data_IF_435300122891
#
_entry.id   IF_435300122891
#
_cell.length_a   1.000
_cell.length_b   1.000
_cell.length_c   1.000
_cell.angle_alpha   90.00
_cell.angle_beta   90.00
_cell.angle_gamma   90.00
#
_symmetry.space_group_name_H-M   'P 1'
#
loop_
_entity.id
_entity.type
_entity.pdbx_description
1 polymer ?
#
# COMPACT_ATOMS: atom_id res chain seq x y z
N UNK A 1 -4.58 22.64 -25.35
CA UNK A 1 -4.09 22.64 -24.11
C UNK A 1 -4.07 23.98 -23.52
N UNK A 2 -5.21 24.34 -21.95
CA UNK A 2 -4.89 25.98 -21.64
C UNK A 2 -4.55 26.60 -21.06
N UNK A 3 -3.01 25.35 -20.49
CA UNK A 3 -1.62 26.45 -20.01
C UNK A 3 -0.62 25.54 -20.73
N UNK A 4 0.27 26.66 -20.61
CA UNK A 4 1.62 26.41 -21.08
C UNK A 4 2.46 25.86 -20.43
N UNK A 5 3.51 24.93 -20.71
CA UNK A 5 4.34 23.68 -19.95
C UNK A 5 5.24 24.57 -18.85
N UNK A 6 5.18 25.92 -18.53
CA UNK A 6 6.04 27.07 -18.45
C UNK A 6 4.83 27.25 -16.70
N UNK A 7 4.11 27.83 -17.09
CA UNK A 7 2.92 28.25 -16.57
C UNK A 7 2.48 26.73 -15.58
N UNK A 8 2.29 25.46 -15.95
CA UNK A 8 1.91 24.41 -15.55
C UNK A 8 3.59 24.30 -14.36
N UNK A 9 4.67 24.44 -14.82
CA UNK A 9 5.83 24.16 -14.44
C UNK A 9 6.17 25.06 -12.93
N UNK A 10 5.51 26.20 -13.48
CA UNK A 10 4.88 27.60 -12.44
C UNK A 10 4.59 26.92 -11.10
N UNK A 11 3.33 26.55 -11.47
CA UNK A 11 1.77 26.04 -10.16
C UNK A 11 2.98 24.74 -9.73
N UNK A 12 3.36 23.87 -10.46
CA UNK A 12 3.91 22.55 -9.26
C UNK A 12 5.40 23.63 -8.39
N UNK A 13 5.90 24.53 -9.06
CA UNK A 13 7.11 24.79 -8.44
C UNK A 13 6.81 25.43 -6.86
N UNK A 14 5.65 26.36 -6.80
CA UNK A 14 4.63 26.62 -6.02
C UNK A 14 3.94 26.20 -5.65
N UNK A 15 3.90 24.83 -5.35
CA UNK A 15 2.96 23.60 -4.34
C UNK A 15 3.86 23.22 -3.20
N UNK A 16 2.87 24.49 -2.25
CA UNK A 16 4.10 24.47 -0.84
C UNK A 16 2.98 22.83 0.00
N UNK A 17 4.33 21.84 0.68
CA UNK A 17 3.50 21.04 1.41
C UNK A 17 3.11 21.25 2.92
N UNK A 18 2.24 20.79 3.27
CA UNK A 18 1.61 21.40 4.51
C UNK A 18 2.53 21.30 6.47
N UNK A 19 3.79 20.99 5.36
CA UNK A 19 5.17 20.62 6.58
C UNK A 19 5.83 21.37 6.31
N UNK A 20 6.17 22.41 5.22
CA UNK A 20 7.35 23.15 5.22
C UNK A 20 7.49 24.73 5.47
N UNK A 21 8.98 24.74 6.33
CA UNK A 21 9.07 26.10 6.69
C UNK A 21 10.09 26.41 5.95
N UNK A 22 9.98 27.48 5.20
CA UNK A 22 11.30 28.08 4.21
C UNK A 22 12.18 28.22 4.97
N UNK A 23 13.11 27.87 4.72
CA UNK A 23 14.94 28.50 4.79
C UNK A 23 15.09 29.02 3.97
N UNK A 24 15.69 30.27 4.00
CA UNK A 24 15.78 31.26 3.32
C UNK A 24 16.93 31.32 2.32
N UNK A 25 17.56 30.14 1.97
CA UNK A 25 18.24 29.75 1.01
C UNK A 25 18.42 28.88 -0.07
N UNK A 26 17.74 27.80 0.66
CA UNK A 26 17.23 26.05 -0.87
C UNK A 26 16.55 26.27 -1.55
N UNK A 27 16.38 25.84 -2.23
CA UNK A 27 15.75 25.36 -3.83
C UNK A 27 14.73 24.85 -3.11
N UNK A 28 12.90 25.55 -3.50
CA UNK A 28 12.07 24.92 -2.89
C UNK A 28 11.58 23.36 -3.18
N UNK A 29 12.79 22.84 -3.32
CA UNK A 29 12.26 21.08 -3.50
C UNK A 29 12.62 20.52 -2.06
N UNK A 30 11.52 20.08 -1.50
CA UNK A 30 11.83 19.57 0.11
C UNK A 30 10.71 18.30 -0.24
N UNK A 31 11.56 17.23 0.20
CA UNK A 31 10.66 16.00 -0.09
C UNK A 31 9.81 16.26 1.31
N UNK A 32 8.54 16.09 1.38
CA UNK A 32 7.85 16.17 2.31
C UNK A 32 7.66 14.93 2.80
N UNK A 33 9.23 13.86 3.63
CA UNK A 33 8.75 13.58 4.64
C UNK A 33 8.06 13.21 5.46
N UNK A 34 6.58 12.64 5.38
CA UNK A 34 6.03 12.31 6.17
C UNK A 34 6.63 11.69 8.06
N UNK A 35 7.00 12.77 8.76
CA UNK A 35 7.64 11.88 9.78
C UNK A 35 6.97 11.14 10.58
N UNK A 36 6.82 9.70 10.30
CA UNK A 36 6.29 8.84 10.81
C UNK A 36 6.94 8.45 12.08
N UNK A 37 6.43 8.75 13.15
CA UNK A 37 6.97 8.34 14.40
C UNK A 37 6.88 7.03 14.18
N UNK A 38 8.31 6.23 14.46
CA UNK A 38 8.46 4.85 14.46
C UNK A 38 8.70 5.03 15.99
N UNK A 39 8.46 3.43 16.02
CA UNK A 39 8.33 2.77 17.78
C UNK A 39 10.02 2.68 17.94
N UNK A 40 10.81 3.03 18.94
CA UNK A 40 12.16 2.30 19.07
C UNK A 40 12.43 1.29 19.50
N UNK A 41 13.71 0.31 19.59
CA UNK A 41 13.84 -0.77 19.64
C UNK A 41 13.52 -1.41 20.72
N UNK A 42 13.56 -0.13 21.75
CA UNK A 42 13.04 -0.48 23.09
C UNK A 42 11.71 -0.79 23.21
N UNK A 43 10.71 0.00 22.37
CA UNK A 43 9.16 -0.26 22.25
C UNK A 43 8.88 -1.07 21.52
N UNK A 44 9.58 -1.76 20.68
CA UNK A 44 9.19 -2.87 20.11
C UNK A 44 9.64 -4.15 20.13
N UNK A 45 10.50 -4.32 21.55
CA UNK A 45 10.49 -5.46 22.22
C UNK A 45 9.15 -5.71 23.25
N UNK A 46 8.97 -4.51 23.71
CA UNK A 46 7.81 -4.46 24.53
C UNK A 46 6.31 -5.07 23.84
N UNK A 47 5.88 -4.53 22.74
CA UNK A 47 5.12 -4.65 21.94
C UNK A 47 4.81 -5.86 21.16
N UNK A 48 5.94 -5.91 20.79
CA UNK A 48 6.08 -7.74 20.39
C UNK A 48 7.15 -8.86 21.59
N UNK A 49 6.78 -8.83 22.67
CA UNK A 49 6.86 -9.64 24.21
C UNK A 49 6.77 -11.21 23.70
N UNK A 50 6.00 -11.25 22.85
CA UNK A 50 5.47 -12.67 22.84
C UNK A 50 5.88 -13.24 21.59
N UNK A 51 7.05 -12.52 20.64
CA UNK A 51 7.95 -13.20 19.87
C UNK A 51 9.02 -13.87 20.46
N UNK A 52 9.14 -13.51 21.52
CA UNK A 52 10.28 -13.44 22.20
C UNK A 52 10.36 -15.07 23.33
N UNK A 53 9.03 -15.64 23.34
CA UNK A 53 9.18 -16.92 23.63
C UNK A 53 9.45 -18.30 23.36
N UNK A 54 10.47 -18.12 22.18
CA UNK A 54 11.02 -19.35 21.39
C UNK A 54 10.48 -20.51 20.87
N UNK A 55 9.13 -20.05 20.87
CA UNK A 55 8.15 -20.68 19.87
C UNK A 55 8.12 -20.80 18.55
N UNK A 56 8.24 -22.02 17.41
CA UNK A 56 8.73 -21.92 16.40
C UNK A 56 7.59 -20.81 15.33
N UNK A 57 8.15 -19.83 14.33
CA UNK A 57 7.56 -18.94 13.72
C UNK A 57 7.87 -20.03 11.70
N UNK A 58 6.97 -19.66 11.39
CA UNK A 58 7.15 -20.21 9.77
C UNK A 58 8.14 -19.63 8.79
N UNK A 59 8.87 -19.66 8.27
CA UNK A 59 9.61 -18.86 7.18
C UNK A 59 11.35 -18.70 8.10
N UNK A 60 11.10 -18.49 9.33
CA UNK A 60 12.07 -18.02 10.08
C UNK A 60 12.92 -19.41 10.38
N UNK A 61 12.40 -19.89 11.10
CA UNK A 61 13.13 -21.03 11.95
C UNK A 61 13.32 -23.15 11.44
N UNK A 62 13.96 -21.92 10.05
CA UNK A 62 14.19 -23.27 8.95
C UNK A 62 14.95 -24.79 9.76
N UNK A 63 16.27 -23.89 10.66
CA UNK A 63 16.96 -24.53 11.13
C UNK A 63 16.91 -25.51 12.64
N UNK A 64 16.09 -24.76 13.14
CA UNK A 64 15.75 -25.48 14.77
C UNK A 64 14.98 -26.22 15.21
N UNK A 65 14.07 -27.30 14.17
CA UNK A 65 13.36 -28.47 14.35
C UNK A 65 14.26 -29.85 13.50
N UNK A 66 15.15 -29.83 13.95
CA UNK A 66 16.10 -31.10 13.27
C UNK A 66 15.17 -32.31 13.88
N UNK A 67 13.99 -32.21 14.42
CA UNK A 67 13.07 -33.79 14.95
C UNK A 67 12.07 -34.44 14.11
N UNK A 68 11.71 -33.20 13.41
CA UNK A 68 10.12 -33.05 12.46
C UNK A 68 10.64 -32.62 11.92
N UNK A 69 10.82 -32.54 10.20
CA UNK A 69 11.27 -31.32 9.25
C UNK A 69 10.41 -30.65 9.09
N UNK A 70 10.89 -29.34 8.55
CA UNK A 70 10.10 -27.96 7.99
C UNK A 70 8.58 -28.76 7.87
N UNK A 71 8.75 -29.48 6.78
CA UNK A 71 7.37 -30.03 6.41
C UNK A 71 6.25 -30.36 6.99
N UNK A 72 6.83 -31.20 8.57
CA UNK A 72 5.55 -31.28 9.46
C UNK A 72 5.05 -30.24 10.04
N UNK A 73 6.05 -29.53 10.35
CA UNK A 73 5.19 -28.00 10.95
C UNK A 73 4.69 -27.18 9.91
N UNK A 74 4.96 -27.18 8.69
CA UNK A 74 3.90 -26.61 7.82
C UNK A 74 2.60 -27.27 7.35
N UNK A 75 2.54 -28.86 7.73
CA UNK A 75 1.23 -29.35 7.54
C UNK A 75 0.27 -29.07 8.78
N UNK A 76 1.14 -29.31 10.26
CA UNK A 76 0.31 -28.74 10.99
C UNK A 76 -0.36 -27.33 10.86
N UNK A 77 0.38 -26.50 10.65
CA UNK A 77 -0.03 -25.13 10.27
C UNK A 77 -1.23 -25.06 9.13
N UNK A 78 -1.25 -25.51 8.11
CA UNK A 78 -2.31 -25.83 7.12
C UNK A 78 -3.10 -26.40 8.19
N UNK A 79 -3.33 -27.38 8.60
CA UNK A 79 -4.42 -28.33 9.30
C UNK A 79 -5.38 -26.86 10.31
N UNK A 80 -4.44 -26.10 10.99
CA UNK A 80 -4.69 -25.40 12.36
C UNK A 80 -4.61 -24.13 11.20
N UNK A 81 -4.99 -23.87 10.38
CA UNK A 81 -5.39 -22.54 9.34
C UNK A 81 -6.60 -23.01 8.72
N UNK A 82 -6.88 -24.11 8.39
CA UNK A 82 -8.47 -24.23 7.96
C UNK A 82 -9.18 -24.27 9.08
N UNK A 83 -9.26 -25.03 10.26
CA UNK A 83 -9.82 -24.42 11.08
C UNK A 83 -9.93 -22.92 11.55
N UNK A 84 -8.64 -22.10 11.78
CA UNK A 84 -9.17 -20.84 11.94
C UNK A 84 -9.94 -20.14 10.91
N UNK A 85 -9.88 -20.61 9.67
CA UNK A 85 -10.25 -20.17 8.42
C UNK A 85 -12.35 -20.41 8.88
N UNK A 86 -12.23 -21.56 9.61
CA UNK A 86 -14.17 -22.15 9.58
C UNK A 86 -14.46 -20.98 10.72
N UNK A 87 -13.52 -20.60 11.35
CA UNK A 87 -14.24 -19.75 12.80
C UNK A 87 -14.52 -18.07 12.19
N UNK A 88 -14.48 -17.93 11.00
CA UNK A 88 -14.39 -16.69 10.06
C UNK A 88 -14.60 -15.48 10.96
N UNK A 89 -13.35 -15.52 12.20
CA UNK A 89 -13.32 -14.68 13.16
C UNK A 89 -12.12 -13.69 13.03
N UNK A 90 -11.98 -12.12 12.44
CA UNK A 90 -10.39 -11.97 12.32
C UNK A 90 -9.83 -11.47 13.26
N UNK A 91 -9.94 -11.46 14.76
CA UNK A 91 -9.31 -11.88 15.16
C UNK A 91 -8.40 -12.73 15.94
N UNK A 92 -8.98 -13.78 15.98
CA UNK A 92 -8.42 -15.14 15.84
C UNK A 92 -7.64 -15.86 14.91
N UNK A 93 -7.95 -15.10 13.33
CA UNK A 93 -6.88 -15.46 12.50
C UNK A 93 -5.91 -14.17 12.00
N UNK A 94 -6.02 -12.84 13.09
CA UNK A 94 -4.70 -12.43 13.79
C UNK A 94 -3.73 -12.81 14.37
N UNK A 95 -4.42 -13.45 15.47
CA UNK A 95 -3.16 -14.51 16.61
C UNK A 95 -2.53 -15.34 15.72
N UNK A 96 -3.47 -16.04 15.12
CA UNK A 96 -2.82 -17.14 13.99
C UNK A 96 -1.66 -17.11 13.10
N UNK A 97 -2.09 -15.65 12.25
CA UNK A 97 -0.94 -14.98 11.60
C UNK A 97 0.54 -14.27 12.10
N UNK A 98 0.51 -14.15 13.38
CA UNK A 98 1.74 -13.70 14.16
C UNK A 98 2.60 -14.90 14.47
N UNK A 99 2.43 -16.13 14.32
CA UNK A 99 3.47 -16.88 14.13
C UNK A 99 3.63 -17.40 12.31
N UNK A 100 3.69 -17.05 11.72
CA UNK A 100 3.48 -16.86 10.13
C UNK A 100 2.38 -18.17 9.38
N UNK A 101 2.39 -17.79 8.28
CA UNK A 101 1.17 -18.24 7.37
C UNK A 101 1.58 -19.06 6.12
N UNK A 102 1.58 -20.37 6.22
CA UNK A 102 1.43 -20.95 4.30
C UNK A 102 0.96 -20.21 3.49
N UNK A 103 1.77 -20.32 2.69
CA UNK A 103 1.78 -19.46 1.04
C UNK A 103 -0.12 -20.18 0.52
N UNK A 104 -0.26 -21.05 0.74
CA UNK A 104 -1.64 -21.81 -0.10
C UNK A 104 -2.66 -20.98 1.34
N UNK A 105 -2.33 -20.38 2.07
CA UNK A 105 -3.67 -19.92 3.04
C UNK A 105 -3.96 -19.08 3.33
N UNK A 106 -2.72 -17.99 2.42
CA UNK A 106 -2.00 -16.54 2.53
C UNK A 106 -3.47 -15.58 2.19
N UNK A 107 -4.20 -16.20 0.97
CA UNK A 107 -4.89 -15.24 0.65
C UNK A 107 -6.47 -15.39 1.28
N UNK A 108 -6.86 -16.38 1.55
CA UNK A 108 -7.63 -16.84 2.34
C UNK A 108 -7.75 -16.28 3.59
N UNK A 109 -6.51 -16.24 4.77
CA UNK A 109 -6.38 -15.60 5.64
C UNK A 109 -6.25 -13.93 5.81
N UNK A 110 -5.50 -13.44 4.67
CA UNK A 110 -5.64 -11.73 4.19
C UNK A 110 -6.75 -11.17 3.97
N UNK A 111 -7.53 -12.12 2.85
CA UNK A 111 -9.25 -11.87 2.94
C UNK A 111 -9.97 -11.58 4.05
N UNK A 112 -9.82 -12.61 5.12
CA UNK A 112 -10.78 -12.26 6.33
C UNK A 112 -10.24 -11.11 7.41
N UNK A 113 -8.71 -11.19 7.70
CA UNK A 113 -8.35 -10.42 8.46
C UNK A 113 -9.10 -8.76 7.61
N UNK A 114 -8.49 -8.60 6.46
CA UNK A 114 -8.43 -7.32 5.83
C UNK A 114 -10.56 -7.02 5.54
N UNK A 115 -11.03 -7.89 5.81
CA UNK A 115 -12.21 -7.72 5.39
C UNK A 115 -13.02 -7.79 3.88
N UNK A 116 -12.24 -8.18 3.44
CA UNK A 116 -12.18 -7.83 1.78
C UNK A 116 -13.39 -9.13 0.79
N UNK A 117 -14.66 -9.04 1.30
CA UNK A 117 -15.63 -9.62 0.43
C UNK A 117 -16.13 -8.99 -0.56
N UNK A 118 -15.56 -9.51 -1.61
CA UNK A 118 -16.64 -9.53 -2.86
C UNK A 118 -17.82 -9.51 -2.91
N UNK A 119 -18.41 -8.52 -3.04
CA UNK A 119 -20.33 -8.42 -3.43
C UNK A 119 -19.92 -8.57 -5.01
N UNK A 120 -21.25 -8.68 -5.72
CA UNK A 120 -21.49 -8.21 -7.02
C UNK A 120 -21.68 -6.41 -7.13
N UNK A 121 -21.73 -5.77 -6.30
CA UNK A 121 -21.83 -4.43 -6.76
C UNK A 121 -20.31 -4.16 -6.45
N UNK A 122 -19.78 -4.60 -5.65
CA UNK A 122 -18.07 -4.08 -6.38
C UNK A 122 -17.60 -4.75 -7.24
N UNK A 123 -18.00 -5.27 -8.05
CA UNK A 123 -17.26 -6.60 -9.48
C UNK A 123 -17.44 -5.14 -10.56
N UNK A 124 -19.33 -4.73 -10.13
CA UNK A 124 -19.80 -3.67 -11.45
C UNK A 124 -19.10 -2.47 -10.89
N UNK A 125 -18.76 -1.96 -9.46
CA UNK A 125 -18.24 -0.87 -9.21
C UNK A 125 -16.32 -1.25 -10.13
N UNK A 126 -15.81 -2.14 -9.86
CA UNK A 126 -14.39 -2.36 -10.86
C UNK A 126 -14.51 -2.19 -12.02
N UNK A 127 -15.74 -2.71 -12.92
CA UNK A 127 -15.79 -2.72 -14.25
C UNK A 127 -15.95 -1.02 -14.88
N UNK A 128 -17.21 -0.62 -13.59
CA UNK A 128 -17.39 0.73 -14.22
C UNK A 128 -16.03 1.74 -14.14
N UNK A 129 -15.00 1.11 -13.07
CA UNK A 129 -13.88 1.90 -13.58
C UNK A 129 -12.49 1.93 -14.44
N UNK A 130 -12.99 0.46 -14.70
CA UNK A 130 -12.06 0.31 -16.05
C UNK A 130 -12.75 1.03 -16.86
N UNK A 131 -13.63 1.10 -17.36
CA UNK A 131 -14.31 1.72 -18.57
C UNK A 131 -13.61 3.42 -18.06
N UNK A 132 -13.97 3.90 -17.19
CA UNK A 132 -13.58 4.86 -16.81
C UNK A 132 -11.94 5.34 -17.37
N UNK A 133 -10.95 4.21 -16.95
CA UNK A 133 -9.48 4.26 -17.36
C UNK A 133 -9.44 4.24 -18.75
N UNK A 134 -10.54 3.95 -19.71
CA UNK A 134 -9.82 3.59 -21.06
C UNK A 134 -11.14 4.79 -21.86
N UNK A 135 -11.79 5.64 -20.89
CA UNK A 135 -12.62 6.61 -21.15
C UNK A 135 -12.06 7.72 -21.32
N UNK A 136 -10.93 8.09 -20.22
CA UNK A 136 -10.56 9.37 -19.82
C UNK A 136 -9.08 9.16 -19.53
N UNK A 137 -7.81 9.78 -20.21
CA UNK A 137 -6.41 10.41 -19.93
C UNK A 137 -6.16 11.33 -18.85
N UNK A 138 -5.85 11.01 -17.79
CA UNK A 138 -5.12 11.19 -16.59
C UNK A 138 -4.04 11.84 -16.37
N UNK A 139 -3.65 13.35 -16.24
CA UNK A 139 -2.34 13.19 -16.02
C UNK A 139 -1.87 12.17 -14.48
N UNK A 140 -1.78 11.81 -13.51
CA UNK A 140 -1.92 11.57 -13.05
C UNK A 140 -1.44 10.04 -13.34
N UNK A 141 -2.16 9.47 -14.20
CA UNK A 141 -2.02 7.65 -15.19
C UNK A 141 -0.58 7.58 -15.62
N UNK A 142 0.09 9.16 -16.08
CA UNK A 142 1.23 8.98 -16.91
C UNK A 142 2.32 8.73 -15.68
N UNK A 143 1.91 9.67 -14.91
CA UNK A 143 2.70 9.25 -13.10
C UNK A 143 2.81 7.97 -12.67
N UNK A 144 1.59 7.05 -12.60
CA UNK A 144 1.43 5.79 -11.95
C UNK A 144 2.47 4.80 -13.23
N UNK A 145 2.09 4.91 -14.44
CA UNK A 145 2.83 4.24 -15.12
C UNK A 145 4.35 4.59 -15.31
N UNK A 146 5.22 5.44 -15.13
CA UNK A 146 6.28 5.73 -14.53
C UNK A 146 6.73 5.25 -13.68
N UNK A 147 5.89 5.23 -12.49
CA UNK A 147 6.89 4.83 -11.50
C UNK A 147 6.28 3.54 -11.62
N UNK A 148 5.19 2.55 -11.52
CA UNK A 148 5.57 1.23 -11.90
C UNK A 148 6.78 0.57 -13.10
N UNK A 149 6.96 1.40 -14.12
CA UNK A 149 8.32 1.05 -15.02
C UNK A 149 9.50 1.36 -14.52
N UNK A 150 9.42 2.07 -13.56
CA UNK A 150 10.53 2.60 -12.90
C UNK A 150 10.85 1.30 -11.64
N UNK A 151 9.91 1.33 -10.81
CA UNK A 151 9.97 -0.39 -10.05
C UNK A 151 10.00 -1.50 -10.45
N UNK A 152 8.72 -1.70 -10.65
CA UNK A 152 8.34 -3.58 -11.15
C UNK A 152 8.77 -3.37 -12.39
N UNK A 153 8.89 -2.78 -13.56
CA UNK A 153 9.50 -3.67 -14.76
C UNK A 153 11.06 -3.54 -14.58
N UNK A 154 11.57 -2.95 -13.90
CA UNK A 154 13.19 -2.95 -14.01
C UNK A 154 13.63 -4.07 -12.86
N UNK A 155 12.94 -4.55 -12.36
CA UNK A 155 12.73 -5.84 -10.89
C UNK A 155 12.61 -7.05 -11.92
N UNK A 156 14.02 -7.76 -11.67
CA UNK A 156 13.50 -9.52 -12.45
C UNK A 156 12.30 -9.70 -11.38
N UNK A 157 12.11 -10.16 -9.87
CA UNK A 157 11.19 -10.32 -9.66
C UNK A 157 9.62 -9.69 -9.85
N UNK A 158 9.47 -8.91 -10.45
CA UNK A 158 7.97 -8.10 -10.27
C UNK A 158 7.75 -7.77 -11.64
N UNK A 159 8.53 -7.70 -12.73
CA UNK A 159 8.03 -7.59 -14.02
C UNK A 159 6.70 -8.18 -14.59
N UNK A 160 6.99 -9.46 -14.56
CA UNK A 160 5.95 -10.35 -14.26
C UNK A 160 4.52 -9.32 -14.53
N UNK A 161 4.17 -8.91 -12.98
CA UNK A 161 3.10 -8.35 -12.51
C UNK A 161 2.78 -7.11 -12.91
N UNK A 162 3.35 -6.24 -13.93
CA UNK A 162 3.62 -4.74 -14.65
C UNK A 162 1.66 -4.82 -14.96
N UNK A 163 1.33 -5.65 -15.76
CA UNK A 163 -0.05 -5.28 -16.43
C UNK A 163 -1.12 -5.33 -15.66
N UNK A 164 -0.62 -6.24 -14.17
CA UNK A 164 -1.81 -6.36 -12.85
C UNK A 164 -1.78 -4.94 -12.26
N UNK A 165 -0.64 -4.24 -12.01
CA UNK A 165 -0.37 -3.33 -10.98
C UNK A 165 -0.98 -2.01 -12.31
N UNK A 166 -0.71 -2.03 -12.88
CA UNK A 166 -1.77 -1.00 -14.11
C UNK A 166 -3.27 -1.50 -13.94
N UNK A 167 -3.55 -2.03 -13.83
CA UNK A 167 -4.77 -2.24 -13.78
C UNK A 167 -5.37 -1.92 -11.93
N UNK A 168 -4.61 -2.05 -11.27
CA UNK A 168 -4.79 -1.81 -9.96
C UNK A 168 -5.09 -0.62 -9.87
N UNK A 169 -3.93 0.42 -9.89
CA UNK A 169 -3.19 1.64 -9.39
C UNK A 169 -4.21 2.30 -10.52
N UNK A 170 -4.50 2.07 -11.87
CA UNK A 170 -5.16 3.11 -12.16
C UNK A 170 -6.51 3.48 -12.29
N UNK A 171 -7.59 1.82 -11.60
CA UNK A 171 -8.62 2.02 -10.73
C UNK A 171 -8.83 2.82 -9.78
N UNK A 172 -7.68 2.35 -8.84
CA UNK A 172 -7.25 2.50 -7.81
C UNK A 172 -7.50 4.33 -7.55
N UNK A 173 -6.53 5.42 -8.37
CA UNK A 173 -6.43 6.47 -8.60
C UNK A 173 -7.99 7.12 -8.51
N UNK A 174 -9.01 6.49 -9.92
CA UNK A 174 -10.38 6.93 -10.08
C UNK A 174 -11.38 6.65 -8.90
N UNK A 175 -11.32 6.05 -7.72
CA UNK A 175 -11.99 5.34 -7.28
C UNK A 175 -12.70 6.61 -6.46
N UNK A 176 -13.92 7.49 -6.18
CA UNK A 176 -14.38 7.78 -5.18
C UNK A 176 -14.13 7.97 -3.69
N UNK A 177 -14.38 6.44 -3.59
CA UNK A 177 -14.41 6.33 -1.97
C UNK A 177 -12.42 6.70 -1.57
N UNK A 178 -11.87 6.08 -2.54
CA UNK A 178 -10.46 5.98 -2.53
C UNK A 178 -10.13 7.71 -1.76
N UNK A 179 -10.74 8.78 -2.56
CA UNK A 179 -10.44 10.03 -2.51
C UNK A 179 -11.07 10.31 -1.18
N UNK A 180 -12.20 10.39 -0.82
CA UNK A 180 -13.00 10.51 0.18
C UNK A 180 -12.10 10.18 1.48
N UNK A 181 -11.26 8.91 1.56
CA UNK A 181 -9.70 8.53 2.86
C UNK A 181 -8.91 9.94 2.90
N UNK A 182 -8.85 10.28 1.90
CA UNK A 182 -7.25 11.16 2.22
C UNK A 182 -8.29 12.54 2.55
N UNK A 183 -7.01 12.75 3.52
CA UNK A 183 -7.17 14.06 4.65
C UNK A 183 -7.23 15.30 3.63
N UNK A 184 -6.71 15.20 2.99
CA UNK A 184 -6.48 16.38 1.66
C UNK A 184 -7.02 15.80 0.47
N UNK A 185 -8.68 16.38 0.40
CA UNK A 185 -8.51 16.47 -0.84
C UNK A 185 -7.75 17.21 -2.15
N UNK A 186 -7.17 16.70 -2.67
CA UNK A 186 -6.41 17.19 -4.00
C UNK A 186 -6.67 18.85 -4.45
N UNK A 187 -8.34 19.15 -4.22
CA UNK A 187 -8.73 20.29 -4.47
C UNK A 187 -8.58 21.40 -3.63
N UNK A 188 -7.79 20.78 -2.33
CA UNK A 188 -6.79 22.28 -1.55
C UNK A 188 -5.27 22.35 -1.77
N UNK A 189 -4.68 21.79 -2.72
CA UNK A 189 -3.52 22.28 -2.96
C UNK A 189 -3.56 24.20 -3.32
N UNK A 190 -3.38 24.45 -2.45
CA UNK A 190 -3.52 26.25 -2.34
C UNK A 190 -2.44 26.54 -3.22
N UNK A 191 -2.70 26.85 -4.31
CA UNK A 191 -1.74 27.99 -5.08
C UNK A 191 -1.77 29.30 -4.70
N UNK A 192 -1.01 30.06 -4.20
CA UNK A 192 -0.60 31.20 -3.68
C UNK A 192 -0.06 31.62 -5.24
N UNK A 193 -0.93 32.35 -5.81
CA UNK A 193 -0.43 33.26 -6.94
C UNK A 193 0.14 34.20 -6.47
N UNK A 194 1.38 34.72 -6.15
CA UNK A 194 2.19 36.12 -6.12
C UNK A 194 2.16 36.74 -7.48
N UNK A 195 1.25 37.87 -7.46
CA UNK A 195 0.77 38.83 -8.53
C UNK A 195 0.27 39.63 -8.71
N UNK A 196 -0.42 40.12 -8.23
CA UNK A 196 -0.69 42.15 -8.65
C UNK A 196 -1.43 42.89 -7.39
N UNK A 197 0.03 43.62 -6.86
CA UNK A 197 -0.29 44.56 -6.49
C UNK A 197 -0.44 45.84 -7.50
N UNK A 198 -1.51 46.54 -7.46
CA UNK A 198 -1.99 48.11 -8.01
C UNK A 198 -1.82 48.75 -6.67
#
# INVERSE_FOLDING_TARGET
>A
PVYSPKDFLEVLLNLKGPNYKPKQDEPAWDFSHIPIKVKELSELRILYSELSHGEAVLGIDVSRNASCGYAAFEAERIELGEKVFETNHAPIAQEYLKKGCPPSLRTKMWKLVLGSDTNDTHRLQYEKLKSHVLQYDLMIDKLIIKDIHLTASNDDQYFVFEDVLHQVLLCFSRDPEVLKLLPYKPGYMQVVLKGKSS
#
